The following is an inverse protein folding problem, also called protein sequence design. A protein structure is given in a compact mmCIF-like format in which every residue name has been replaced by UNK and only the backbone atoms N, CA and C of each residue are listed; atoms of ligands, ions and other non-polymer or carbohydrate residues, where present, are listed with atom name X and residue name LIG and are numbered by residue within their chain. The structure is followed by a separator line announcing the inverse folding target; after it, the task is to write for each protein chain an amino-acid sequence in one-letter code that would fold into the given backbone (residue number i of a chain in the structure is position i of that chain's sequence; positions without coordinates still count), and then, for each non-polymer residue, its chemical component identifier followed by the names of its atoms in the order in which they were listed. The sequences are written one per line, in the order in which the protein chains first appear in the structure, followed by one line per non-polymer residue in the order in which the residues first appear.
data_IF_138023251030
#
_entry.id   IF_138023251030
#
_cell.length_a   1.000
_cell.length_b   1.000
_cell.length_c   1.000
_cell.angle_alpha   90.00
_cell.angle_beta   90.00
_cell.angle_gamma   90.00
#
_symmetry.space_group_name_H-M   'P 1'
#
loop_
_entity.id
_entity.type
_entity.pdbx_description
1 polymer ?
#
# COMPACT_ATOMS: atom_id res chain seq x y z
N UNK A 1 -26.84 9.87 1.41
CA UNK A 1 -26.82 8.72 1.06
C UNK A 1 -25.40 8.52 1.35
N UNK A 2 -24.84 8.91 1.93
CA UNK A 2 -23.31 8.70 1.91
C UNK A 2 -22.32 8.79 3.45
N UNK A 3 -23.12 9.05 4.29
CA UNK A 3 -22.49 8.89 5.81
C UNK A 3 -22.07 8.45 6.80
N UNK A 4 -21.79 6.98 5.96
CA UNK A 4 -21.83 5.88 6.43
C UNK A 4 -20.96 4.75 5.79
N UNK A 5 -19.56 4.16 6.70
CA UNK A 5 -19.17 3.32 6.47
C UNK A 5 -19.57 1.77 6.96
N UNK A 6 -19.95 0.67 5.68
CA UNK A 6 -20.55 -0.57 6.23
C UNK A 6 -18.64 -0.69 6.07
N UNK A 7 -18.59 -1.04 7.41
CA UNK A 7 -17.19 -2.08 8.15
C UNK A 7 -17.53 -3.62 8.75
N UNK A 8 -17.18 -4.49 7.90
CA UNK A 8 -17.33 -5.72 8.90
C UNK A 8 -16.55 -5.79 9.86
N UNK A 9 -16.79 -6.11 11.21
CA UNK A 9 -15.86 -6.59 12.08
C UNK A 9 -15.91 -7.93 11.90
N UNK A 10 -14.50 -7.97 11.91
CA UNK A 10 -13.27 -8.98 12.22
C UNK A 10 -12.74 -8.85 13.38
N UNK A 11 -13.07 -9.66 14.19
CA UNK A 11 -12.82 -9.83 15.49
C UNK A 11 -12.41 -11.51 15.90
N UNK A 12 -10.49 -10.80 16.02
CA UNK A 12 -9.31 -11.93 16.41
C UNK A 12 -9.29 -13.25 15.35
N UNK A 13 -8.19 -13.46 15.14
CA UNK A 13 -7.60 -15.01 14.56
C UNK A 13 -6.92 -15.72 15.73
N UNK A 14 -8.21 -16.56 16.33
CA UNK A 14 -7.81 -17.59 17.39
C UNK A 14 -6.74 -18.90 16.60
N UNK A 15 -5.72 -18.87 16.34
CA UNK A 15 -5.18 -20.37 16.23
C UNK A 15 -5.05 -21.00 17.23
N UNK A 16 -6.23 -21.62 16.76
CA UNK A 16 -5.93 -22.86 17.94
C UNK A 16 -5.30 -23.83 17.05
N UNK A 17 -3.97 -24.70 17.96
CA UNK A 17 -3.14 -25.60 17.80
C UNK A 17 -3.77 -26.69 18.31
N UNK A 18 -4.32 -27.64 17.80
CA UNK A 18 -4.87 -29.07 18.46
C UNK A 18 -3.31 -29.93 18.75
N UNK A 19 -3.20 -30.47 19.93
CA UNK A 19 -2.24 -30.94 20.33
C UNK A 19 -2.65 -32.55 20.12
N UNK A 20 -1.84 -33.44 19.52
CA UNK A 20 -2.23 -34.66 19.02
C UNK A 20 -1.79 -35.65 20.14
N UNK A 21 -2.12 -35.15 21.45
CA UNK A 21 -1.26 -35.82 22.65
C UNK A 21 -2.24 -36.76 23.08
N UNK A 22 -3.59 -36.95 22.66
CA UNK A 22 -4.65 -37.77 23.05
C UNK A 22 -4.82 -38.33 21.22
N UNK A 23 -5.34 -39.68 21.18
CA UNK A 23 -5.83 -40.45 19.89
C UNK A 23 -7.62 -38.77 20.16
N UNK A 24 -7.03 -38.13 19.23
CA UNK A 24 -7.93 -36.49 19.17
C UNK A 24 -9.15 -36.56 19.01
N UNK A 25 -10.24 -36.94 19.70
CA UNK A 25 -11.28 -35.96 20.03
C UNK A 25 -11.58 -34.79 18.06
N UNK A 26 -10.58 -35.17 17.38
CA UNK A 26 -11.22 -35.15 16.04
C UNK A 26 -12.21 -35.82 15.24
N UNK A 27 -13.29 -34.99 15.81
CA UNK A 27 -14.60 -36.30 15.10
C UNK A 27 -14.49 -37.16 14.71
N UNK A 28 -14.84 -38.51 15.72
CA UNK A 28 -14.97 -39.83 14.94
C UNK A 28 -15.72 -39.73 13.72
N UNK A 29 -16.71 -38.99 13.29
CA UNK A 29 -17.86 -38.95 12.52
C UNK A 29 -16.89 -38.88 11.20
N UNK A 30 -15.82 -37.60 11.14
CA UNK A 30 -14.99 -37.60 10.01
C UNK A 30 -14.02 -38.26 9.71
N UNK A 31 -13.13 -38.85 10.53
CA UNK A 31 -11.96 -39.86 10.00
C UNK A 31 -12.24 -41.08 11.03
N UNK A 32 -13.10 -41.78 10.65
CA UNK A 32 -13.61 -43.22 11.37
C UNK A 32 -12.71 -44.18 12.18
N UNK A 33 -11.37 -44.17 11.09
CA UNK A 33 -10.42 -45.28 12.00
C UNK A 33 -8.49 -44.75 11.36
N UNK A 34 -7.95 -44.93 12.48
CA UNK A 34 -6.56 -45.06 12.27
C UNK A 34 -6.48 -46.10 10.82
N UNK A 35 -5.74 -45.61 9.96
CA UNK A 35 -5.74 -46.36 8.98
C UNK A 35 -4.29 -46.60 9.01
N UNK A 36 -3.65 -47.89 8.95
CA UNK A 36 -2.18 -48.41 8.96
C UNK A 36 -2.27 -48.07 7.51
N UNK A 37 -0.38 -48.08 7.21
CA UNK A 37 0.14 -47.50 5.46
C UNK A 37 -0.34 -48.44 4.64
N UNK A 38 -1.23 -49.71 5.50
CA UNK A 38 -1.00 -50.88 4.50
C UNK A 38 -2.81 -50.90 3.67
N UNK A 39 -3.75 -50.33 5.00
CA UNK A 39 -5.16 -49.67 4.94
C UNK A 39 -4.85 -48.73 3.58
N UNK A 40 -4.30 -47.80 4.18
CA UNK A 40 -4.19 -46.55 3.57
C UNK A 40 -3.85 -46.73 1.75
N UNK A 41 -3.11 -47.43 1.59
CA UNK A 41 -2.53 -48.34 0.14
C UNK A 41 -3.36 -48.75 -0.75
N UNK A 42 -4.47 -49.64 0.07
CA UNK A 42 -5.88 -50.26 -0.60
C UNK A 42 -6.81 -49.52 -0.99
N UNK A 43 -7.00 -47.91 -0.09
CA UNK A 43 -8.15 -47.26 -0.28
C UNK A 43 -7.66 -46.07 -1.50
N UNK A 44 -6.08 -46.10 -1.79
CA UNK A 44 -5.68 -45.01 -2.61
C UNK A 44 -5.46 -45.57 -3.70
N UNK A 45 -4.85 -46.44 -3.89
CA UNK A 45 -4.29 -47.23 -5.12
C UNK A 45 -5.47 -47.53 -6.13
N UNK A 46 -6.61 -47.84 -6.01
CA UNK A 46 -7.84 -47.87 -6.70
C UNK A 46 -7.75 -46.08 -7.48
N UNK A 47 -7.70 -45.30 -6.49
CA UNK A 47 -8.29 -44.00 -7.00
C UNK A 47 -7.02 -43.27 -7.50
N UNK A 48 -5.70 -44.03 -7.90
CA UNK A 48 -4.44 -42.85 -8.81
C UNK A 48 -5.06 -43.17 -10.45
N UNK A 49 -4.41 -42.43 -10.58
CA UNK A 49 -4.66 -42.19 -12.06
C UNK A 49 -4.41 -43.47 -12.78
N UNK A 50 -5.00 -43.47 -13.81
CA UNK A 50 -5.00 -45.21 -14.83
C UNK A 50 -3.78 -45.35 -15.33
N UNK A 51 -2.96 -43.92 -15.56
CA UNK A 51 -1.36 -44.52 -16.46
C UNK A 51 -0.83 -44.26 -14.60
N UNK A 52 -1.01 -44.43 -13.43
CA UNK A 52 0.10 -44.66 -12.71
C UNK A 52 -0.30 -46.14 -11.79
N UNK A 53 -1.74 -46.48 -12.04
CA UNK A 53 -2.08 -47.82 -11.39
C UNK A 53 -1.72 -48.97 -12.15
N UNK A 54 -1.56 -48.43 -13.48
CA UNK A 54 -0.62 -49.34 -14.58
C UNK A 54 0.57 -50.28 -14.02
N UNK A 55 1.24 -49.10 -13.49
CA UNK A 55 2.25 -49.18 -12.91
C UNK A 55 2.53 -49.48 -12.02
N UNK A 56 2.02 -48.63 -11.08
CA UNK A 56 2.23 -49.52 -10.10
C UNK A 56 1.50 -50.42 -9.08
N UNK A 57 1.45 -51.28 -8.52
CA UNK A 57 1.00 -52.21 -7.82
C UNK A 57 0.50 -51.57 -6.34
N UNK A 58 0.07 -52.08 -5.98
CA UNK A 58 -0.55 -51.91 -4.47
C UNK A 58 0.84 -52.03 -3.16
N UNK A 59 1.67 -52.82 -3.40
CA UNK A 59 2.68 -52.85 -2.74
C UNK A 59 4.23 -51.46 -3.14
N UNK A 60 3.94 -51.05 -4.23
CA UNK A 60 4.39 -49.82 -4.47
C UNK A 60 3.72 -48.57 -4.16
N UNK A 61 2.43 -48.80 -4.19
CA UNK A 61 1.91 -47.16 -3.59
C UNK A 61 1.89 -47.44 -1.84
N UNK A 62 1.71 -48.53 -1.25
CA UNK A 62 2.56 -48.69 -0.16
C UNK A 62 3.48 -48.34 0.28
N UNK A 63 4.47 -48.52 -0.46
CA UNK A 63 6.31 -48.03 -0.54
C UNK A 63 6.23 -46.17 -0.38
N UNK A 64 5.38 -45.59 -1.02
CA UNK A 64 5.54 -44.52 -1.57
C UNK A 64 4.62 -43.51 -0.80
N UNK A 65 3.67 -44.03 0.22
CA UNK A 65 3.01 -43.66 0.71
C UNK A 65 4.27 -43.58 2.06
N UNK A 66 4.83 -44.90 2.87
CA UNK A 66 5.71 -45.00 4.17
C UNK A 66 6.94 -44.10 3.23
N UNK A 67 7.63 -43.75 2.34
CA UNK A 67 8.17 -42.68 2.26
C UNK A 67 8.05 -41.42 2.28
N UNK A 68 6.76 -41.14 1.63
CA UNK A 68 5.95 -39.62 2.05
C UNK A 68 5.70 -39.62 3.49
N UNK A 69 5.62 -40.48 4.36
CA UNK A 69 5.45 -40.12 5.80
C UNK A 69 6.74 -39.45 6.53
N UNK A 70 7.84 -41.02 6.04
CA UNK A 70 8.97 -40.87 6.81
C UNK A 70 9.36 -39.41 6.65
N UNK A 71 9.32 -38.46 4.86
CA UNK A 71 9.84 -37.62 4.73
C UNK A 71 9.48 -36.46 5.39
N UNK A 72 7.93 -36.33 5.83
CA UNK A 72 6.98 -35.43 6.80
C UNK A 72 7.59 -35.60 8.29
N UNK A 73 8.23 -36.92 8.44
CA UNK A 73 8.86 -36.66 9.91
C UNK A 73 9.65 -36.12 10.11
N UNK A 74 10.96 -36.23 9.39
CA UNK A 74 12.27 -35.87 8.90
C UNK A 74 11.96 -34.14 9.08
N UNK A 75 11.16 -33.85 8.19
CA UNK A 75 10.77 -32.51 7.89
C UNK A 75 10.48 -31.86 9.61
N UNK A 76 9.66 -32.24 10.22
CA UNK A 76 8.64 -32.03 11.38
C UNK A 76 9.81 -31.93 12.72
N UNK A 77 11.04 -32.41 12.43
CA UNK A 77 12.19 -32.68 13.49
C UNK A 77 13.32 -31.72 12.79
N UNK A 78 13.51 -31.51 11.86
CA UNK A 78 14.62 -30.54 11.37
C UNK A 78 13.74 -28.93 11.80
N UNK A 79 12.81 -28.73 10.92
CA UNK A 79 12.20 -27.53 11.22
C UNK A 79 10.59 -27.13 11.55
N UNK A 80 10.88 -28.40 12.68
CA UNK A 80 9.40 -27.97 13.85
C UNK A 80 8.00 -28.02 12.63
N UNK A 81 8.08 -27.96 11.43
CA UNK A 81 6.60 -28.11 10.47
C UNK A 81 7.25 -28.71 9.74
N UNK A 82 5.71 -29.16 8.84
CA UNK A 82 5.95 -29.77 7.43
C UNK A 82 4.24 -29.61 6.85
N UNK A 83 4.64 -29.01 5.48
CA UNK A 83 3.89 -27.95 4.69
C UNK A 83 3.06 -29.32 3.93
N UNK A 84 4.01 -30.63 3.27
CA UNK A 84 3.25 -31.62 2.47
C UNK A 84 1.95 -31.68 2.96
N UNK A 85 1.70 -31.24 4.00
CA UNK A 85 -0.14 -31.58 3.63
C UNK A 85 -1.01 -30.01 3.54
N UNK A 86 -0.36 -29.35 3.26
CA UNK A 86 -0.83 -27.81 2.88
C UNK A 86 -2.28 -27.75 2.57
N UNK A 87 -2.20 -28.27 1.18
CA UNK A 87 -4.07 -28.17 1.01
C UNK A 87 -4.95 -28.51 1.35
N UNK A 88 -4.82 -29.52 2.47
CA UNK A 88 -5.60 -29.80 4.06
C UNK A 88 -5.30 -29.57 5.27
N UNK A 89 -4.31 -29.63 5.12
CA UNK A 89 -3.94 -28.89 7.01
C UNK A 89 -2.19 -28.98 7.18
N UNK A 90 -1.81 -28.17 8.12
CA UNK A 90 0.02 -28.12 8.54
C UNK A 90 0.45 -28.46 9.83
N UNK A 91 1.24 -29.68 9.39
CA UNK A 91 1.64 -30.10 10.87
C UNK A 91 2.85 -29.32 11.93
N UNK A 92 2.94 -29.18 12.88
CA UNK A 92 3.75 -28.45 14.06
C UNK A 92 4.29 -29.26 14.67
N UNK A 93 5.60 -29.07 15.18
CA UNK A 93 5.97 -29.82 16.26
C UNK A 93 7.01 -29.08 17.39
N UNK A 94 7.09 -29.19 18.35
CA UNK A 94 7.83 -28.65 19.36
C UNK A 94 8.71 -30.30 19.93
N UNK A 95 9.96 -30.05 20.44
CA UNK A 95 10.82 -31.34 20.32
C UNK A 95 11.16 -31.37 21.79
N UNK A 96 11.13 -32.05 22.12
CA UNK A 96 10.98 -31.78 23.85
C UNK A 96 12.43 -32.66 24.26
N UNK A 97 12.56 -33.63 23.41
CA UNK A 97 13.53 -34.85 23.85
C UNK A 97 15.25 -34.77 23.09
N UNK A 98 16.31 -34.91 23.31
CA UNK A 98 17.77 -34.66 22.53
C UNK A 98 17.87 -36.33 22.42
N UNK A 99 16.74 -36.93 22.15
CA UNK A 99 16.79 -38.45 21.58
C UNK A 99 18.56 -38.32 20.18
N UNK A 100 19.26 -39.70 20.20
CA UNK A 100 20.22 -40.00 19.49
C UNK A 100 19.63 -40.52 18.33
N UNK A 101 18.68 -41.12 17.98
CA UNK A 101 17.93 -41.70 16.92
C UNK A 101 16.76 -40.97 16.11
N UNK A 102 16.35 -41.02 15.41
CA UNK A 102 15.12 -39.91 14.65
C UNK A 102 13.67 -40.49 15.35
N UNK A 103 13.94 -41.86 16.03
CA UNK A 103 12.37 -42.11 16.40
C UNK A 103 12.85 -42.08 17.89
N UNK A 104 13.50 -42.26 18.48
CA UNK A 104 13.50 -41.58 19.90
C UNK A 104 13.15 -39.44 20.05
N UNK A 105 13.99 -38.89 18.63
CA UNK A 105 13.45 -37.30 19.03
C UNK A 105 11.87 -36.96 18.55
N UNK A 106 11.23 -37.96 17.75
CA UNK A 106 9.96 -38.13 16.91
C UNK A 106 8.85 -38.19 18.39
N UNK A 107 9.73 -39.55 19.03
CA UNK A 107 8.54 -39.85 20.48
C UNK A 107 8.85 -38.53 21.57
N UNK A 108 9.45 -38.18 21.96
CA UNK A 108 9.11 -36.89 22.87
C UNK A 108 9.03 -35.90 22.19
N UNK A 109 8.50 -35.63 20.99
CA UNK A 109 8.08 -34.66 20.45
C UNK A 109 6.60 -34.55 20.79
N UNK A 110 6.05 -33.05 21.15
CA UNK A 110 4.75 -32.58 21.08
C UNK A 110 3.87 -32.41 19.44
N UNK A 111 3.41 -32.78 18.69
CA UNK A 111 3.15 -32.51 17.39
C UNK A 111 1.27 -31.73 17.71
N UNK A 112 1.19 -30.83 16.88
CA UNK A 112 0.30 -30.28 16.74
C UNK A 112 -0.07 -30.14 15.04
N UNK A 113 -1.95 -30.47 14.77
CA UNK A 113 -1.97 -29.62 13.65
C UNK A 113 -3.16 -28.90 13.41
N UNK A 114 -2.58 -27.60 12.41
CA UNK A 114 -3.57 -26.79 12.30
C UNK A 114 -4.09 -27.05 10.71
N UNK A 115 -5.36 -27.42 10.88
CA UNK A 115 -6.62 -27.34 9.93
C UNK A 115 -6.42 -25.82 9.25
N UNK A 116 -6.62 -26.38 7.76
CA UNK A 116 -6.94 -25.17 6.90
C UNK A 116 -8.88 -24.85 6.76
N UNK A 117 -9.55 -25.64 7.57
CA UNK A 117 -10.31 -25.48 7.21
C UNK A 117 -11.52 -24.88 8.58
N UNK A 118 -10.55 -24.82 9.65
CA UNK A 118 -11.06 -24.62 10.94
C UNK A 118 -10.46 -23.24 11.30
N UNK A 119 -10.39 -22.15 10.13
CA UNK A 119 -10.63 -20.18 10.01
C UNK A 119 -12.12 -20.32 11.09
N UNK A 120 -12.49 -20.41 11.96
CA UNK A 120 -13.63 -19.59 12.31
C UNK A 120 -13.25 -18.30 12.07
N UNK A 121 -13.39 -17.68 10.89
CA UNK A 121 -13.97 -16.28 10.57
C UNK A 121 -15.80 -16.16 11.16
N UNK A 122 -15.75 -15.58 12.61
CA UNK A 122 -16.70 -14.93 12.96
C UNK A 122 -16.79 -13.78 12.24
N UNK A 123 -17.70 -14.38 11.32
CA UNK A 123 -18.48 -12.84 10.32
C UNK A 123 -19.18 -12.04 11.08
N UNK A 124 -18.99 -11.31 12.25
CA UNK A 124 -20.00 -10.67 12.65
C UNK A 124 -20.64 -9.77 12.21
N UNK A 125 -21.79 -9.46 12.69
CA UNK A 125 -22.71 -8.33 11.63
C UNK A 125 -22.01 -7.32 11.27
N UNK A 126 -22.61 -6.74 9.65
CA UNK A 126 -22.34 -5.62 9.10
C UNK A 126 -22.41 -4.22 10.22
N UNK A 127 -21.40 -3.94 10.69
CA UNK A 127 -21.72 -2.61 11.53
C UNK A 127 -21.33 -1.21 10.78
N UNK A 128 -22.58 0.18 11.07
CA UNK A 128 -22.53 1.11 9.91
C UNK A 128 -22.38 2.09 11.27
N UNK A 129 -21.03 2.38 10.62
CA UNK A 129 -20.23 3.26 11.36
C UNK A 129 -20.51 4.82 10.67
N UNK A 130 -20.50 5.55 11.58
CA UNK A 130 -20.73 6.83 10.91
C UNK A 130 -19.18 7.50 9.81
N UNK A 131 -18.76 7.83 9.38
CA UNK A 131 -17.91 7.86 8.14
C UNK A 131 -17.17 9.02 9.25
N UNK A 132 -15.99 8.57 9.75
CA UNK A 132 -15.56 10.23 10.94
C UNK A 132 -14.96 11.28 9.85
N UNK A 133 -15.91 12.18 10.66
CA UNK A 133 -15.48 14.22 10.33
C UNK A 133 -14.27 14.30 10.29
N UNK A 134 -13.45 14.44 9.55
CA UNK A 134 -12.10 15.05 10.15
C UNK A 134 -12.53 16.56 10.65
N UNK A 135 -11.87 17.65 11.79
CA UNK A 135 -11.54 18.31 11.79
C UNK A 135 -10.20 19.44 10.65
N UNK A 136 -9.70 18.55 9.96
CA UNK A 136 -8.94 19.31 8.53
C UNK A 136 -8.01 18.30 7.97
N UNK A 137 -7.51 18.70 7.33
CA UNK A 137 -6.85 17.98 6.05
C UNK A 137 -5.46 16.52 6.24
N UNK A 138 -5.43 17.23 7.48
CA UNK A 138 -4.32 16.60 7.97
C UNK A 138 -3.99 15.34 9.21
N UNK A 139 -5.51 15.14 9.86
CA UNK A 139 -5.63 14.25 10.79
C UNK A 139 -4.98 12.92 10.36
N UNK A 140 -5.28 12.59 9.15
CA UNK A 140 -5.26 10.91 8.61
C UNK A 140 -3.74 10.75 8.10
N UNK A 141 -3.32 11.71 8.30
CA UNK A 141 -1.95 11.72 8.12
C UNK A 141 -0.87 12.00 9.49
N UNK A 142 -1.73 12.86 10.14
CA UNK A 142 -1.35 12.72 11.79
C UNK A 142 -1.22 11.09 12.45
N UNK A 143 -2.39 10.86 11.98
CA UNK A 143 -2.64 9.26 12.34
C UNK A 143 -1.50 8.10 11.72
N UNK A 144 -1.16 8.54 10.45
CA UNK A 144 -0.54 7.39 10.07
C UNK A 144 1.18 7.64 10.12
N UNK A 145 1.29 8.70 10.32
CA UNK A 145 2.98 9.77 10.44
C UNK A 145 3.41 9.97 11.98
N UNK A 146 2.70 10.24 12.21
CA UNK A 146 2.66 11.38 13.73
C UNK A 146 2.96 12.79 13.30
N UNK A 147 2.94 13.40 14.11
CA UNK A 147 2.86 15.25 14.24
C UNK A 147 3.49 15.30 13.20
N UNK A 148 2.96 16.62 12.68
CA UNK A 148 4.18 17.14 11.61
C UNK A 148 5.20 17.85 12.25
N UNK A 149 6.22 17.62 11.76
CA UNK A 149 7.54 18.57 11.89
C UNK A 149 7.57 19.68 11.71
N UNK A 150 6.53 20.61 10.63
CA UNK A 150 6.61 21.71 10.57
C UNK A 150 4.85 22.11 10.02
N UNK A 151 4.21 23.10 10.33
CA UNK A 151 3.50 23.97 9.53
C UNK A 151 3.41 25.28 9.32
N UNK A 152 3.32 25.42 8.20
CA UNK A 152 3.28 27.23 7.38
C UNK A 152 2.49 27.09 6.76
N UNK A 153 2.70 28.49 5.88
CA UNK A 153 1.97 29.21 5.00
C UNK A 153 2.31 29.19 3.65
N UNK A 154 1.67 28.95 2.89
CA UNK A 154 2.32 29.16 1.55
C UNK A 154 1.55 30.27 0.96
N UNK A 155 2.62 32.13 0.41
CA UNK A 155 1.60 33.01 0.09
C UNK A 155 1.72 32.86 -1.76
N UNK A 156 0.61 32.01 -2.33
CA UNK A 156 0.50 31.71 -3.04
C UNK A 156 0.90 32.73 -4.78
N UNK A 157 0.46 33.86 -4.29
CA UNK A 157 0.75 35.31 -5.40
C UNK A 157 2.15 35.77 -5.45
N UNK A 158 2.49 35.15 -4.07
CA UNK A 158 4.00 35.86 -4.31
C UNK A 158 5.07 35.35 -5.49
N UNK A 159 4.42 33.82 -4.60
CA UNK A 159 5.24 32.78 -5.39
C UNK A 159 5.28 32.34 -6.94
N UNK A 160 3.92 32.43 -7.34
CA UNK A 160 3.99 32.44 -8.78
C UNK A 160 3.98 34.02 -9.23
N UNK A 161 3.97 35.30 -9.01
CA UNK A 161 5.51 36.77 -9.10
C UNK A 161 6.53 36.04 -9.11
N UNK A 162 6.67 35.47 -8.32
CA UNK A 162 8.52 35.11 -8.25
C UNK A 162 8.70 33.73 -9.77
N UNK A 163 7.90 33.45 -10.54
CA UNK A 163 7.58 32.80 -11.41
C UNK A 163 7.46 33.37 -12.89
N UNK A 164 7.19 34.70 -12.87
CA UNK A 164 6.91 35.62 -13.69
C UNK A 164 5.23 35.17 -14.26
N UNK A 165 4.83 34.24 -13.52
CA UNK A 165 2.88 34.52 -14.27
C UNK A 165 2.54 35.45 -14.29
N UNK A 166 2.81 36.74 -14.12
CA UNK A 166 1.82 37.97 -14.03
C UNK A 166 1.06 38.42 -13.83
N UNK A 167 0.00 37.88 -12.87
CA UNK A 167 -0.68 38.06 -12.50
C UNK A 167 -1.60 39.18 -11.98
N UNK A 168 -2.51 39.62 -12.86
CA UNK A 168 -2.85 41.07 -11.74
C UNK A 168 -4.24 41.05 -10.93
N UNK A 169 -4.43 41.75 -10.50
CA UNK A 169 -5.55 41.53 -9.33
C UNK A 169 -6.94 40.98 -10.29
N UNK A 170 -7.20 41.39 -11.45
CA UNK A 170 -8.53 40.78 -12.03
C UNK A 170 -8.24 39.21 -12.49
N UNK A 171 -6.43 39.05 -13.16
CA UNK A 171 -6.96 37.48 -12.38
C UNK A 171 -6.51 36.57 -11.57
N UNK A 172 -6.04 37.30 -10.25
CA UNK A 172 -6.41 36.58 -8.90
C UNK A 172 -8.02 36.39 -8.24
N UNK A 173 -8.69 37.77 -8.95
CA UNK A 173 -10.20 37.49 -8.48
C UNK A 173 -10.80 36.63 -9.88
N UNK A 174 -10.71 36.76 -10.68
CA UNK A 174 -11.22 35.64 -11.43
C UNK A 174 -10.94 34.67 -11.68
N UNK A 175 -9.95 33.94 -10.87
CA UNK A 175 -9.13 32.36 -10.89
C UNK A 175 -10.15 32.27 -9.38
N UNK A 176 -10.35 33.35 -8.73
CA UNK A 176 -10.55 32.94 -7.07
C UNK A 176 -9.06 32.13 -6.11
N UNK A 177 -8.08 32.62 -6.70
CA UNK A 177 -6.25 32.05 -6.36
C UNK A 177 -7.01 32.62 -4.70
N UNK A 178 -6.11 31.24 -3.79
CA UNK A 178 -6.30 31.96 -2.48
C UNK A 178 -4.61 32.66 -2.35
N UNK A 179 -5.04 33.60 -1.40
CA UNK A 179 -3.79 34.34 -0.76
C UNK A 179 -2.72 33.39 -0.19
N UNK A 180 -3.45 32.72 0.34
CA UNK A 180 -2.68 31.90 1.18
C UNK A 180 -2.88 30.54 1.36
N UNK A 181 -2.00 29.39 1.63
CA UNK A 181 -2.27 28.24 1.47
C UNK A 181 -2.04 27.54 2.97
N UNK A 182 -2.46 26.84 3.56
CA UNK A 182 -2.03 26.59 4.68
C UNK A 182 -1.61 24.93 4.51
N UNK A 183 -0.21 24.63 5.08
CA UNK A 183 0.72 23.57 4.74
C UNK A 183 1.16 22.70 5.87
N UNK A 184 0.98 21.27 6.02
CA UNK A 184 2.22 20.85 6.82
C UNK A 184 2.54 19.51 6.11
N UNK A 185 4.27 19.61 7.54
CA UNK A 185 5.25 18.63 6.31
C UNK A 185 5.29 17.65 7.53
N UNK A 186 5.65 16.24 6.60
CA UNK A 186 5.50 15.14 7.52
C UNK A 186 6.55 14.16 7.01
N UNK A 187 7.62 13.44 8.08
CA UNK A 187 8.46 12.69 7.94
C UNK A 187 7.90 11.46 7.24
N UNK A 188 7.99 10.88 6.47
CA UNK A 188 7.23 9.49 6.23
C UNK A 188 8.62 8.26 6.30
N UNK A 189 9.73 8.65 5.88
CA UNK A 189 10.33 7.46 6.09
C UNK A 189 11.60 8.02 6.19
N UNK A 190 12.93 7.32 6.45
CA UNK A 190 14.23 7.76 6.82
C UNK A 190 14.69 6.25 6.17
N UNK A 191 15.73 6.58 5.33
CA UNK A 191 16.49 5.61 4.67
C UNK A 191 17.90 6.08 4.80
N UNK A 192 19.06 5.90 5.92
CA UNK A 192 20.29 6.43 5.74
C UNK A 192 20.19 7.73 5.85
N UNK A 193 20.84 8.39 5.27
CA UNK A 193 20.95 10.05 4.65
C UNK A 193 20.09 10.37 4.35
N UNK A 194 18.77 9.72 3.67
CA UNK A 194 18.25 10.23 2.88
C UNK A 194 16.79 10.12 3.84
N UNK A 195 15.79 11.35 3.17
CA UNK A 195 14.42 11.42 4.03
C UNK A 195 13.11 11.77 3.21
N UNK A 196 12.50 11.25 3.26
CA UNK A 196 11.12 11.22 2.50
C UNK A 196 10.05 12.49 3.45
N UNK A 197 9.82 13.42 2.82
CA UNK A 197 9.16 14.54 3.48
C UNK A 197 7.82 14.52 2.57
N UNK A 198 6.75 14.54 3.51
CA UNK A 198 5.20 15.05 2.52
C UNK A 198 4.57 15.96 3.55
N UNK A 199 4.26 16.98 2.38
CA UNK A 199 3.90 18.07 2.50
C UNK A 199 2.17 18.19 2.05
N UNK A 200 1.26 18.45 2.60
CA UNK A 200 -0.13 18.09 2.74
C UNK A 200 -0.96 19.75 2.62
N UNK A 201 -1.84 20.20 1.92
CA UNK A 201 -2.17 21.50 1.59
C UNK A 201 -3.90 21.22 2.92
N UNK A 202 -4.23 22.24 3.82
CA UNK A 202 -5.73 22.66 4.55
C UNK A 202 -6.56 23.18 3.73
N UNK A 203 -7.49 23.19 3.17
CA UNK A 203 -8.33 24.44 2.98
C UNK A 203 -8.52 24.69 1.67
N UNK A 204 -8.08 23.90 0.41
CA UNK A 204 -7.95 23.91 -0.70
C UNK A 204 -9.12 23.55 -1.26
N UNK A 205 -10.10 22.26 -0.66
CA UNK A 205 -11.06 21.76 -1.16
C UNK A 205 -12.42 22.49 -0.83
N UNK A 206 -12.37 23.61 -0.14
CA UNK A 206 -13.26 25.19 0.07
C UNK A 206 -13.34 25.69 -1.40
N UNK A 207 -12.01 25.86 -2.05
CA UNK A 207 -12.47 26.13 -3.53
C UNK A 207 -13.59 25.60 -4.49
N UNK A 208 -13.88 24.29 -4.11
CA UNK A 208 -15.04 23.66 -5.05
C UNK A 208 -16.20 24.26 -4.60
N UNK A 209 -16.89 24.72 -5.14
CA UNK A 209 -18.26 25.52 -4.93
C UNK A 209 -19.01 24.50 -4.25
N UNK A 210 -19.97 25.40 -3.47
CA UNK A 210 -20.95 25.04 -2.26
C UNK A 210 -21.74 23.46 -2.65
N UNK A 211 -22.06 23.57 -4.10
CA UNK A 211 -23.13 22.89 -4.82
C UNK A 211 -22.49 21.28 -5.06
N UNK A 212 -21.21 21.37 -4.43
CA UNK A 212 -20.47 20.04 -5.30
C UNK A 212 -19.91 19.06 -3.62
N UNK A 213 -20.09 20.04 -3.11
CA UNK A 213 -19.63 19.34 -1.29
C UNK A 213 -18.21 18.74 -1.68
N UNK A 214 -17.45 18.49 -2.55
CA UNK A 214 -16.53 17.81 -2.71
C UNK A 214 -15.43 18.59 -3.54
N UNK A 215 -14.17 18.90 -2.46
CA UNK A 215 -12.83 18.99 -3.58
C UNK A 215 -11.81 18.26 -3.17
N UNK A 216 -10.22 19.23 -3.65
CA UNK A 216 -9.07 18.52 -3.77
C UNK A 216 -7.88 18.97 -2.60
N UNK A 217 -7.36 18.13 -1.87
CA UNK A 217 -6.41 18.86 -1.54
C UNK A 217 -4.77 18.22 -1.73
N UNK A 218 -3.69 18.93 -1.98
CA UNK A 218 -2.52 18.98 -2.35
C UNK A 218 -1.63 17.89 -1.37
N UNK A 219 -1.05 17.03 -1.86
CA UNK A 219 -0.13 16.16 -1.72
C UNK A 219 1.31 16.61 -2.24
N UNK A 220 2.43 16.60 -1.43
CA UNK A 220 3.82 16.51 -2.15
C UNK A 220 5.18 16.09 -1.79
N UNK A 221 5.50 15.01 -2.16
CA UNK A 221 6.50 14.26 -1.35
C UNK A 221 7.79 14.47 -2.04
N UNK A 222 8.93 14.76 -1.50
CA UNK A 222 10.40 15.04 -1.89
C UNK A 222 11.31 14.45 -1.06
N UNK A 223 12.10 13.60 -1.75
CA UNK A 223 13.20 13.09 -0.97
C UNK A 223 14.80 14.15 -0.84
N UNK A 224 15.12 14.03 0.06
CA UNK A 224 16.22 14.64 0.72
C UNK A 224 17.02 14.48 1.71
N UNK A 225 18.34 15.03 1.31
CA UNK A 225 19.31 14.54 2.66
C UNK A 225 18.89 15.05 3.96
N UNK A 226 18.80 14.08 4.70
CA UNK A 226 18.66 13.99 6.37
C UNK A 226 19.01 14.86 6.97
N UNK A 227 20.14 15.46 6.77
CA UNK A 227 20.81 16.96 7.76
C UNK A 227 20.22 18.39 7.10
N UNK A 228 19.39 18.46 6.06
CA UNK A 228 18.76 19.18 5.40
C UNK A 228 17.33 19.65 6.65
N UNK A 229 17.91 20.05 7.30
CA UNK A 229 16.70 20.81 8.08
C UNK A 229 15.20 22.08 7.16
N UNK A 230 15.93 22.34 6.47
CA UNK A 230 15.28 23.67 5.82
C UNK A 230 14.14 23.15 4.75
N UNK A 231 12.95 23.62 4.47
CA UNK A 231 12.02 23.54 3.78
C UNK A 231 12.85 24.15 2.49
N UNK A 232 13.40 23.37 1.49
CA UNK A 232 13.64 24.08 -0.21
C UNK A 232 12.68 25.41 -0.54
N UNK A 233 13.41 26.18 -0.89
CA UNK A 233 11.71 27.09 -1.83
C UNK A 233 10.65 26.95 -3.15
N UNK A 234 11.64 26.10 -3.57
CA UNK A 234 11.32 24.93 -4.98
C UNK A 234 9.74 24.40 -4.40
N UNK A 235 9.66 23.94 -3.03
CA UNK A 235 8.62 23.17 -2.60
C UNK A 235 7.09 24.80 -2.91
N UNK A 236 7.50 25.35 -2.49
CA UNK A 236 6.72 26.61 -2.21
C UNK A 236 6.05 26.49 -3.29
N UNK A 237 6.98 27.14 -4.60
CA UNK A 237 6.81 27.23 -6.06
C UNK A 237 6.06 26.10 -6.00
N UNK A 238 6.09 24.72 -6.26
CA UNK A 238 5.01 23.66 -6.85
C UNK A 238 3.78 23.80 -6.17
N UNK A 239 3.88 23.73 -4.81
CA UNK A 239 2.58 24.27 -4.17
C UNK A 239 1.77 25.10 -4.95
N UNK A 240 2.22 26.23 -4.78
CA UNK A 240 1.54 27.45 -5.49
C UNK A 240 0.98 27.10 -7.12
N UNK A 241 1.57 26.40 -7.65
CA UNK A 241 1.79 25.92 -9.18
C UNK A 241 0.49 24.53 -9.06
N UNK A 242 0.29 24.03 -7.91
CA UNK A 242 -0.61 22.90 -7.97
C UNK A 242 -1.86 23.65 -7.73
N UNK A 243 -1.74 24.65 -6.23
CA UNK A 243 -3.47 25.29 -6.21
C UNK A 243 -3.65 26.32 -7.59
N UNK A 244 -2.92 26.54 -8.73
CA UNK A 244 -3.33 27.31 -9.49
C UNK A 244 -3.94 26.20 -10.78
N UNK A 245 -3.29 25.13 -10.83
CA UNK A 245 -3.99 23.83 -11.29
C UNK A 245 -5.32 23.93 -10.88
N UNK A 246 -5.93 24.09 -9.87
CA UNK A 246 -6.60 23.54 -9.33
C UNK A 246 -8.19 24.95 -9.35
N UNK A 247 -7.18 26.00 -9.20
CA UNK A 247 -8.12 27.26 -9.33
C UNK A 247 -8.29 27.41 -11.25
N UNK A 248 -7.34 26.97 -12.24
CA UNK A 248 -7.73 26.77 -13.22
C UNK A 248 -8.68 26.01 -13.80
N UNK A 249 -9.39 24.80 -13.15
CA UNK A 249 -10.66 24.02 -13.56
C UNK A 249 -11.65 24.99 -13.21
N UNK A 250 -12.51 24.52 -14.24
CA UNK A 250 -14.06 24.95 -14.16
C UNK A 250 -14.80 24.79 -12.87
N UNK A 251 -14.15 23.40 -12.56
CA UNK A 251 -14.91 23.10 -11.39
C UNK A 251 -14.04 23.03 -9.60
N UNK A 252 -12.93 23.73 -10.34
CA UNK A 252 -11.61 23.92 -9.03
C UNK A 252 -11.96 22.39 -8.38
N UNK A 253 -12.16 21.19 -8.93
CA UNK A 253 -11.76 19.98 -8.83
C UNK A 253 -11.05 19.40 -10.21
N UNK A 254 -9.47 18.57 -9.78
CA UNK A 254 -8.71 18.76 -10.78
C UNK A 254 -8.96 16.99 -10.28
N UNK A 255 -8.52 16.21 -11.42
CA UNK A 255 -8.09 14.90 -11.61
C UNK A 255 -6.47 14.71 -11.98
N UNK A 256 -6.01 12.93 -11.34
CA UNK A 256 -4.78 12.65 -12.33
C UNK A 256 -4.70 12.88 -13.15
N UNK A 257 -3.26 13.42 -13.90
CA UNK A 257 -3.12 13.60 -14.83
C UNK A 257 -3.37 15.04 -15.67
N UNK A 258 -3.33 16.19 -14.80
CA UNK A 258 -3.23 18.00 -15.04
C UNK A 258 -1.77 18.17 -14.96
N UNK A 259 -1.11 18.98 -15.98
CA UNK A 259 0.08 19.12 -15.89
C UNK A 259 0.39 21.20 -15.57
N UNK A 260 1.08 21.54 -15.32
CA UNK A 260 1.41 23.02 -15.08
C UNK A 260 2.60 22.91 -15.61
N UNK A 261 3.53 23.97 -16.52
CA UNK A 261 4.97 24.09 -16.82
C UNK A 261 5.09 25.88 -16.56
N UNK A 262 6.21 26.19 -16.26
CA UNK A 262 6.95 27.16 -16.33
C UNK A 262 7.78 27.90 -17.03
N UNK A 263 8.48 29.32 -17.66
CA UNK A 263 9.67 28.99 -18.01
C UNK A 263 10.65 29.00 -17.32
N UNK A 264 10.42 29.00 -16.43
CA UNK A 264 11.93 29.05 -15.26
C UNK A 264 11.87 27.57 -14.43
N UNK A 265 13.09 26.86 -14.43
CA UNK A 265 13.15 25.94 -13.61
C UNK A 265 12.58 26.03 -12.14
N UNK A 266 12.22 25.43 -11.68
CA UNK A 266 11.49 25.21 -10.16
C UNK A 266 13.10 24.69 -9.40
N UNK A 267 13.26 23.80 -9.99
CA UNK A 267 14.54 23.09 -9.71
C UNK A 267 15.92 23.33 -10.52
N UNK A 268 17.01 23.51 -10.16
CA UNK A 268 18.25 23.19 -10.92
C UNK A 268 18.86 22.25 -10.26
N UNK A 269 18.83 21.02 -10.34
CA UNK A 269 19.74 20.01 -9.39
C UNK A 269 20.54 19.73 -10.90
N UNK A 270 21.44 18.46 -10.10
CA UNK A 270 22.98 18.24 -10.67
C UNK A 270 22.50 17.08 -12.18
N UNK A 271 21.49 16.53 -11.80
CA UNK A 271 21.17 15.50 -12.78
C UNK A 271 19.42 15.76 -13.45
N UNK A 272 19.02 16.64 -12.77
CA UNK A 272 17.44 16.94 -13.21
C UNK A 272 17.07 18.65 -13.11
N UNK A 273 16.42 18.63 -13.85
CA UNK A 273 15.96 20.37 -13.85
C UNK A 273 14.14 20.14 -14.10
N UNK A 274 13.73 20.44 -12.69
CA UNK A 274 12.35 20.40 -13.05
C UNK A 274 11.93 21.75 -13.72
N UNK A 275 10.67 21.97 -14.48
CA UNK A 275 10.36 22.90 -15.02
C UNK A 275 8.21 22.95 -14.85
N UNK A 276 8.22 22.39 -14.26
CA UNK A 276 6.74 22.03 -13.80
C UNK A 276 6.46 20.96 -12.74
N UNK A 277 4.95 21.07 -12.41
CA UNK A 277 4.46 19.77 -11.67
C UNK A 277 3.00 19.19 -12.50
N UNK A 278 2.79 18.05 -11.90
CA UNK A 278 1.66 17.21 -13.08
C UNK A 278 1.47 16.57 -11.81
N UNK A 279 0.08 16.70 -11.53
CA UNK A 279 -1.04 15.44 -10.74
C UNK A 279 -1.03 14.18 -10.73
N UNK A 280 -0.95 13.48 -9.31
CA UNK A 280 -0.96 12.19 -9.74
C UNK A 280 -1.93 11.66 -8.63
N UNK A 281 -2.28 10.11 -8.37
CA UNK A 281 -3.12 10.28 -7.31
C UNK A 281 -2.36 9.81 -6.31
N UNK A 282 -2.27 10.24 -4.93
CA UNK A 282 -1.96 10.37 -3.73
C UNK A 282 -2.24 8.20 -3.42
N UNK A 283 -1.35 7.57 -3.84
CA UNK A 283 -1.73 6.04 -3.74
C UNK A 283 -1.90 5.67 -1.99
N UNK A 284 -1.41 6.20 -0.82
CA UNK A 284 -1.45 6.26 0.34
C UNK A 284 -2.79 6.09 0.59
N UNK A 285 -3.30 7.14 0.33
CA UNK A 285 -4.87 7.84 0.56
C UNK A 285 -5.83 7.91 -0.37
N UNK A 286 -6.25 7.27 -1.13
CA UNK A 286 -6.86 7.26 -2.46
C UNK A 286 -8.35 7.63 -2.43
N UNK A 287 -8.74 7.60 -1.15
CA UNK A 287 -10.31 7.41 -0.94
C UNK A 287 -10.83 8.76 -0.69
N UNK A 288 -12.00 8.90 -0.89
CA UNK A 288 -12.57 10.30 -0.19
C UNK A 288 -12.80 10.32 1.11
N UNK A 289 -12.22 11.57 1.40
CA UNK A 289 -12.29 11.75 2.83
C UNK A 289 -13.34 12.77 3.70
N UNK A 290 -13.97 12.77 4.86
CA UNK A 290 -15.02 13.91 5.04
C UNK A 290 -14.20 14.59 6.03
N UNK A 291 -14.38 16.12 5.88
CA UNK A 291 -13.75 16.83 6.75
C UNK A 291 -15.14 17.79 7.55
N UNK A 292 -15.26 18.62 8.42
CA UNK A 292 -16.15 19.90 9.07
C UNK A 292 -16.57 20.41 7.77
N UNK A 293 -15.48 21.02 6.89
CA UNK A 293 -15.75 21.95 5.98
C UNK A 293 -16.22 21.37 4.52
N UNK A 294 -16.54 19.78 3.78
CA UNK A 294 -16.68 19.18 3.02
C UNK A 294 -15.70 17.97 3.09
N UNK A 295 -16.09 16.98 1.97
CA UNK A 295 -15.39 15.89 1.30
C UNK A 295 -14.45 16.59 0.50
N UNK A 296 -13.04 15.72 0.56
CA UNK A 296 -12.18 15.43 -0.20
C UNK A 296 -11.10 15.14 -0.83
N UNK A 297 -10.78 14.95 -1.76
CA UNK A 297 -9.33 13.41 -2.07
C UNK A 297 -8.07 14.37 -1.65
N UNK A 298 -7.23 13.44 -1.33
CA UNK A 298 -5.70 14.02 -2.01
C UNK A 298 -5.46 13.87 -3.57
N UNK A 299 -5.06 14.75 -3.82
CA UNK A 299 -4.40 14.50 -5.40
C UNK A 299 -2.51 14.67 -5.07
N UNK A 300 -1.72 14.06 -5.55
CA UNK A 300 -0.45 14.05 -5.51
C UNK A 300 0.45 15.07 -6.32
N UNK A 301 1.21 15.74 -6.12
CA UNK A 301 2.04 16.69 -6.88
C UNK A 301 3.35 15.71 -7.74
N UNK A 302 4.27 15.80 -8.39
CA UNK A 302 5.12 15.31 -8.73
C UNK A 302 5.82 16.34 -9.94
N UNK A 303 7.28 17.05 -9.59
CA UNK A 303 7.99 17.53 -10.43
C UNK A 303 8.36 16.60 -11.64
N UNK A 304 8.35 17.97 -12.39
CA UNK A 304 8.47 17.30 -13.93
C UNK A 304 9.30 18.03 -14.71
N UNK A 305 9.88 17.60 -15.28
CA UNK A 305 11.70 17.66 -16.18
C UNK A 305 11.13 18.65 -17.91
N UNK A 306 11.58 19.47 -18.31
CA UNK A 306 11.30 19.80 -20.18
C UNK A 306 10.50 18.53 -20.60
N UNK A 307 11.39 17.60 -21.12
CA UNK A 307 10.87 16.57 -21.91
C UNK A 307 10.06 15.81 -21.36
N UNK A 308 9.78 15.41 -20.21
CA UNK A 308 8.20 15.04 -19.81
C UNK A 308 6.92 15.85 -20.28
N UNK A 309 7.43 17.34 -19.49
CA UNK A 309 6.62 17.94 -20.21
C UNK A 309 6.31 17.86 -22.05
N UNK A 310 7.23 18.30 -23.27
CA UNK A 310 7.07 18.04 -23.98
C UNK A 310 6.54 16.08 -24.70
N UNK A 311 6.64 15.81 -23.79
CA UNK A 311 6.01 14.04 -24.08
C UNK A 311 4.35 14.16 -23.73
N UNK A 312 3.73 15.07 -22.46
CA UNK A 312 3.11 15.47 -22.28
C UNK A 312 1.97 16.36 -23.54
N UNK A 313 2.64 17.07 -23.88
CA UNK A 313 2.18 18.17 -24.70
C UNK A 313 2.01 17.12 -26.59
N UNK A 314 2.72 16.22 -26.74
CA UNK A 314 2.73 15.42 -28.25
C UNK A 314 1.88 14.49 -27.50
N UNK A 315 1.49 13.68 -26.61
CA UNK A 315 0.85 12.76 -26.41
C UNK A 315 -0.43 12.77 -25.82
N UNK A 316 0.31 12.62 -24.09
CA UNK A 316 -1.31 13.40 -23.31
C UNK A 316 -0.40 13.36 -21.88
N UNK A 317 -0.77 14.53 -20.91
CA UNK A 317 -0.55 13.97 -19.67
C UNK A 317 -0.01 12.52 -18.69
N UNK A 318 -1.66 11.99 -19.19
CA UNK A 318 -1.76 10.49 -18.21
C UNK A 318 -0.60 9.61 -19.06
N UNK A 319 0.09 9.93 -20.14
CA UNK A 319 0.99 8.55 -20.33
C UNK A 319 1.95 9.02 -19.41
N UNK A 320 2.33 10.39 -19.53
CA UNK A 320 3.38 10.77 -18.40
C UNK A 320 3.30 9.62 -17.25
N UNK A 321 1.98 10.29 -16.96
CA UNK A 321 1.61 9.55 -15.25
C UNK A 321 1.96 8.35 -15.13
N UNK A 322 1.38 7.30 -16.21
CA UNK A 322 1.56 6.23 -16.76
C UNK A 322 3.51 5.74 -16.44
N UNK A 323 4.34 6.36 -17.24
CA UNK A 323 5.40 6.26 -17.48
C UNK A 323 6.06 6.59 -16.10
N UNK A 324 5.50 7.10 -15.06
CA UNK A 324 6.27 7.49 -14.00
C UNK A 324 5.88 6.18 -12.89
N UNK A 325 4.83 5.85 -13.03
CA UNK A 325 3.76 5.05 -12.45
C UNK A 325 5.08 3.51 -12.85
N UNK A 326 5.26 3.37 -13.98
CA UNK A 326 5.96 2.11 -14.68
C UNK A 326 7.44 2.31 -14.03
N UNK A 327 7.71 3.21 -13.84
CA UNK A 327 9.22 3.63 -13.16
C UNK A 327 9.13 3.84 -11.62
N UNK A 328 7.95 3.95 -10.34
CA UNK A 328 7.85 4.52 -9.32
C UNK A 328 8.36 5.71 -8.52
N UNK A 329 7.84 6.30 -10.15
CA UNK A 329 8.48 7.80 -9.65
C UNK A 329 7.14 8.58 -9.75
N UNK A 330 6.04 8.66 -9.63
CA UNK A 330 4.92 9.37 -9.37
C UNK A 330 4.23 9.58 -7.71
N UNK A 331 4.97 8.85 -7.12
CA UNK A 331 4.67 9.63 -5.68
C UNK A 331 5.82 10.19 -4.99
N UNK A 332 7.10 10.56 -5.19
CA UNK A 332 8.24 11.14 -4.71
C UNK A 332 8.86 12.13 -5.89
N UNK A 333 9.14 13.09 -5.59
CA UNK A 333 10.24 14.11 -6.37
C UNK A 333 11.35 14.08 -5.85
N UNK A 334 12.46 13.42 -6.75
CA UNK A 334 13.20 13.22 -6.05
C UNK A 334 14.25 13.91 -6.77
N UNK A 335 15.01 15.05 -6.41
CA UNK A 335 15.83 16.21 -6.85
C UNK A 335 16.95 15.65 -7.60
N UNK A 336 17.47 14.80 -7.82
CA UNK A 336 18.58 13.37 -8.03
C UNK A 336 18.37 12.97 -8.94
N UNK A 337 16.81 12.55 -9.47
CA UNK A 337 16.63 11.68 -10.08
C UNK A 337 16.90 11.71 -11.48
N UNK A 338 17.15 10.78 -12.34
CA UNK A 338 18.17 10.51 -13.71
C UNK A 338 16.74 11.10 -14.73
N UNK A 339 16.99 11.35 -15.50
CA UNK A 339 15.99 11.66 -16.54
C UNK A 339 14.96 10.32 -17.14
N UNK A 340 13.89 10.60 -16.85
CA UNK A 340 12.71 9.38 -17.70
C UNK A 340 13.43 8.37 -18.94
N UNK A 341 13.56 9.79 -19.93
CA UNK A 341 14.12 9.52 -21.19
C UNK A 341 15.38 9.73 -21.40
N UNK A 342 16.51 8.48 -21.61
CA UNK A 342 17.76 8.62 -22.36
C UNK A 342 17.58 9.05 -23.81
N UNK A 343 17.67 10.24 -23.82
CA UNK A 343 18.28 10.61 -25.65
C UNK A 343 19.46 9.94 -25.87
N UNK A 344 19.72 8.26 -26.54
CA UNK A 344 20.57 8.11 -26.66
C UNK A 344 21.40 8.36 -28.14
#
# INVERSE_FOLDING_TARGET
LGDHAVIRNESYRLLEFEKCDRICDAHRRRFDRIAETKDLAQRIHPQLPVSLNVKWDEANTRRYIRGFVRTAKEELLADGHSNLFDPVFSIYCLIHSSGTSLHDAFSGADIFIKSNYNQLLMVGPSRVFHTPVLENAWELLEAAYGKPVERFQVKVQDELTSLDFGLCEEDIHSLALPKEVRVAAFSVAREGDLQTILFCTDGLRKLASTDAGFGNELTFQIELPTEENKIPHWVFQCISLGALVICSSKKKQIKPGLMMETEHALLSGRHCCFSGVLTTEFKPMPHISHSKDGSFRYVNLVGIEEQEIELAKRYSPSRVVTLLEYKNKDQVTDPNRRPLLRYS
#
